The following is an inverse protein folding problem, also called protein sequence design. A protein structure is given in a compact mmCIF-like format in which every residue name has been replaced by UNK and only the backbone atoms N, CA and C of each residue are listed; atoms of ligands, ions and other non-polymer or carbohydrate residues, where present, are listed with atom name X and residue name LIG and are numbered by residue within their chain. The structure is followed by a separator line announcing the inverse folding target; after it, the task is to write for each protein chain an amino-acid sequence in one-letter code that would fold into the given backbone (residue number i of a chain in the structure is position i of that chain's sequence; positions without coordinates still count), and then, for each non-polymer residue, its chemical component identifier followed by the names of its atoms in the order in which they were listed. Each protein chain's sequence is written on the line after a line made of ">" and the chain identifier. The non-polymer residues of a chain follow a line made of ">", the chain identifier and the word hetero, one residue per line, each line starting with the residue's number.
data_IF_372616429459
#
_entry.id   IF_372616429459
#
_cell.length_a   1.000
_cell.length_b   1.000
_cell.length_c   1.000
_cell.angle_alpha   90.00
_cell.angle_beta   90.00
_cell.angle_gamma   90.00
#
_symmetry.space_group_name_H-M   'P 1'
#
loop_
_entity.id
_entity.type
_entity.pdbx_description
1 polymer ?
#
# COMPACT_ATOMS: atom_id res chain seq x y z
N UNK A 1 25.58 9.89 6.05
CA UNK A 1 25.30 10.11 4.91
C UNK A 1 23.73 10.47 4.60
N UNK A 2 23.32 11.39 3.90
CA UNK A 2 21.96 11.35 3.64
C UNK A 2 21.29 10.36 2.53
N UNK A 3 21.81 9.58 1.76
CA UNK A 3 21.61 8.21 1.27
C UNK A 3 22.07 6.89 1.53
N UNK A 4 21.65 5.95 1.22
CA UNK A 4 22.59 4.58 1.46
C UNK A 4 22.75 3.90 0.50
N UNK A 5 23.04 4.45 -1.23
CA UNK A 5 23.22 4.15 -2.46
C UNK A 5 24.49 4.83 -2.83
N UNK A 6 25.16 4.77 -3.53
CA UNK A 6 26.36 5.50 -4.43
C UNK A 6 26.29 5.40 -6.08
N UNK A 7 25.90 6.89 -6.48
CA UNK A 7 26.25 7.38 -7.70
C UNK A 7 27.51 6.89 -8.39
N UNK A 8 27.42 6.10 -9.10
CA UNK A 8 28.64 5.34 -9.65
C UNK A 8 28.41 5.58 -11.32
N UNK A 9 29.38 5.15 -12.30
CA UNK A 9 29.24 4.88 -14.03
C UNK A 9 29.63 3.54 -13.75
N UNK A 10 29.99 2.81 -12.67
CA UNK A 10 30.34 1.09 -12.57
C UNK A 10 28.89 0.46 -11.81
N UNK A 11 28.15 0.77 -11.29
CA UNK A 11 27.05 -0.11 -10.32
C UNK A 11 25.87 0.83 -10.39
N UNK A 12 24.68 0.53 -10.97
CA UNK A 12 23.81 1.78 -10.49
C UNK A 12 23.25 1.75 -8.74
N UNK A 13 22.85 2.91 -8.77
CA UNK A 13 22.16 3.05 -7.45
C UNK A 13 21.36 1.94 -6.46
N UNK A 14 21.76 1.79 -5.10
CA UNK A 14 20.84 -0.03 -4.63
C UNK A 14 20.46 0.46 -3.29
N UNK A 15 19.64 1.24 -2.65
CA UNK A 15 19.86 1.06 -1.52
C UNK A 15 20.37 0.34 -0.25
N UNK A 16 20.85 0.11 0.73
CA UNK A 16 21.79 -0.48 1.35
C UNK A 16 23.25 -0.61 0.88
N UNK A 17 23.34 -0.11 -0.25
CA UNK A 17 24.83 -0.45 -0.43
C UNK A 17 25.98 -0.39 -0.04
N UNK A 18 25.48 1.01 0.96
CA UNK A 18 26.90 1.55 1.86
C UNK A 18 26.98 1.00 3.05
N UNK A 19 25.99 0.56 3.60
CA UNK A 19 25.65 0.07 4.71
C UNK A 19 26.20 -1.76 4.57
N UNK A 20 26.24 -2.36 3.63
CA UNK A 20 27.31 -3.36 3.26
C UNK A 20 28.57 -3.47 3.08
N UNK A 21 29.21 -2.53 1.93
CA UNK A 21 30.06 -2.12 1.24
C UNK A 21 30.77 -1.50 2.13
N UNK A 22 30.27 -0.12 2.86
CA UNK A 22 30.98 1.05 3.50
C UNK A 22 30.97 0.37 5.09
N UNK A 23 30.57 -0.72 5.54
CA UNK A 23 30.17 -0.78 6.85
C UNK A 23 29.55 0.10 7.82
N UNK A 24 28.84 1.11 7.07
CA UNK A 24 28.09 1.90 7.97
C UNK A 24 26.93 1.07 8.43
N UNK A 25 26.70 1.14 9.97
CA UNK A 25 25.43 0.43 10.26
C UNK A 25 23.93 1.21 10.13
N UNK A 26 23.02 0.19 10.06
CA UNK A 26 21.84 0.80 9.75
C UNK A 26 21.39 1.51 11.06
N UNK A 27 20.49 2.94 11.01
CA UNK A 27 20.06 3.52 12.35
C UNK A 27 18.96 2.80 13.23
N UNK A 28 18.94 1.76 13.39
CA UNK A 28 18.65 0.48 14.36
C UNK A 28 19.06 0.52 16.13
N UNK A 29 18.33 -0.16 16.49
CA UNK A 29 19.14 -0.63 17.90
C UNK A 29 20.54 -1.39 18.02
N UNK A 30 20.02 -2.70 17.32
CA UNK A 30 21.81 -3.45 16.85
C UNK A 30 22.52 -2.70 15.60
N UNK A 31 22.41 -1.49 15.08
CA UNK A 31 22.95 -1.11 13.87
C UNK A 31 23.03 -2.13 12.24
N UNK A 32 21.95 -3.08 12.83
CA UNK A 32 21.52 -4.19 11.87
C UNK A 32 20.03 -3.95 11.37
N UNK A 33 19.81 -4.79 10.00
CA UNK A 33 18.39 -5.19 9.31
C UNK A 33 17.92 -6.05 10.90
N UNK A 34 17.16 -4.92 11.41
CA UNK A 34 16.50 -5.78 12.68
C UNK A 34 15.49 -6.29 12.74
N UNK A 35 15.48 -7.82 12.72
CA UNK A 35 14.31 -8.51 12.67
C UNK A 35 13.45 -9.03 14.27
N UNK A 36 13.89 -8.59 15.30
CA UNK A 36 13.09 -8.37 16.50
C UNK A 36 13.02 -6.80 17.00
N UNK A 37 11.36 -7.00 16.86
CA UNK A 37 11.35 -5.76 17.52
C UNK A 37 10.89 -5.78 18.97
N UNK A 38 11.49 -5.56 19.54
CA UNK A 38 12.44 -5.41 21.12
C UNK A 38 11.23 -4.49 21.78
N UNK A 39 10.69 -3.04 21.10
CA UNK A 39 9.94 -1.81 22.39
C UNK A 39 8.43 -3.03 22.73
N UNK A 40 8.24 -2.64 23.89
CA UNK A 40 6.67 -2.83 24.46
C UNK A 40 5.74 -2.75 23.79
N UNK A 41 5.58 -2.19 23.03
CA UNK A 41 4.30 -2.10 22.17
C UNK A 41 4.72 -3.32 21.18
N UNK A 42 5.36 -3.34 20.14
CA UNK A 42 5.95 -4.17 19.24
C UNK A 42 5.40 -5.76 20.36
N UNK A 43 5.94 -5.76 21.05
CA UNK A 43 5.65 -7.00 21.96
C UNK A 43 4.38 -7.72 22.19
N UNK A 44 3.52 -6.04 22.89
CA UNK A 44 2.28 -6.24 23.35
C UNK A 44 1.54 -6.79 22.12
N UNK A 45 1.54 -6.00 21.16
CA UNK A 45 0.72 -6.26 20.29
C UNK A 45 1.07 -7.38 19.19
N UNK A 46 2.12 -8.11 19.56
CA UNK A 46 2.26 -9.58 18.76
C UNK A 46 2.85 -9.29 17.61
N UNK A 47 3.67 -8.23 17.36
CA UNK A 47 4.70 -7.69 16.30
C UNK A 47 6.06 -8.03 16.34
N UNK A 48 6.64 -8.37 17.52
CA UNK A 48 8.31 -8.47 17.70
C UNK A 48 8.65 -9.20 17.00
N UNK A 49 8.04 -10.09 16.05
CA UNK A 49 8.45 -10.80 14.85
C UNK A 49 7.36 -10.60 13.87
N UNK A 50 7.74 -11.12 12.94
CA UNK A 50 7.02 -10.94 11.49
C UNK A 50 5.85 -12.00 11.84
N UNK A 51 4.42 -11.94 12.03
CA UNK A 51 3.37 -12.87 12.04
C UNK A 51 2.22 -12.64 10.84
N UNK A 52 1.29 -13.46 10.33
CA UNK A 52 0.22 -13.18 10.12
C UNK A 52 -1.12 -12.42 10.38
N UNK A 53 -1.87 -11.73 10.30
CA UNK A 53 -2.75 -11.08 10.62
C UNK A 53 -3.03 -10.94 9.64
N UNK A 54 -5.05 -11.38 10.28
CA UNK A 54 -6.15 -10.80 8.94
C UNK A 54 -6.66 -9.49 8.91
N UNK A 55 -6.91 -8.93 7.67
CA UNK A 55 -7.77 -7.92 7.90
C UNK A 55 -8.47 -7.78 8.95
N UNK A 56 -8.63 -6.01 9.27
CA UNK A 56 -9.35 -5.63 10.19
C UNK A 56 -11.04 -5.70 9.70
N UNK A 57 -11.76 -6.21 10.58
CA UNK A 57 -13.22 -5.97 10.26
C UNK A 57 -13.35 -4.85 10.77
N UNK A 58 -13.76 -3.46 9.96
CA UNK A 58 -14.20 -2.14 9.68
C UNK A 58 -15.66 -2.07 10.55
N UNK A 59 -16.29 -2.91 10.78
CA UNK A 59 -17.87 -3.08 10.82
C UNK A 59 -18.52 -1.82 10.44
N UNK A 60 -18.63 -1.35 9.39
CA UNK A 60 -19.08 -0.62 8.13
C UNK A 60 -20.25 -0.29 7.65
N UNK A 61 -20.56 -2.17 6.90
CA UNK A 61 -21.70 -2.44 6.44
C UNK A 61 -23.14 -2.83 7.18
N UNK A 62 -22.61 -3.74 8.39
CA UNK A 62 -23.66 -4.02 9.25
C UNK A 62 -24.99 -2.89 9.43
N UNK A 63 -24.70 -1.89 10.04
CA UNK A 63 -25.23 -0.73 10.27
C UNK A 63 -26.00 0.42 9.18
N UNK A 64 -25.89 -0.31 7.83
CA UNK A 64 -26.37 0.66 6.97
C UNK A 64 -26.83 -0.45 5.56
N UNK A 65 -26.72 -1.68 5.53
CA UNK A 65 -27.29 -2.85 4.62
C UNK A 65 -29.01 -2.68 4.88
N UNK A 66 -29.59 -2.66 3.59
CA UNK A 66 -30.53 -2.80 3.89
C UNK A 66 -31.52 -1.50 4.34
N UNK A 67 -30.90 -0.46 4.34
CA UNK A 67 -31.92 0.59 5.44
C UNK A 67 -32.15 2.03 4.29
N UNK A 68 -31.34 1.31 3.10
CA UNK A 68 -32.34 2.22 1.87
C UNK A 68 -32.46 1.92 0.56
N UNK A 69 -33.40 0.61 0.61
CA UNK A 69 -33.29 -0.01 -0.75
C UNK A 69 -33.69 0.59 -2.15
N UNK A 70 -33.28 0.00 -3.24
CA UNK A 70 -33.88 0.65 -4.30
C UNK A 70 -35.06 0.10 -5.19
N UNK A 71 -34.77 -1.25 -4.12
CA UNK A 71 -35.58 -2.60 -5.14
C UNK A 71 -34.85 -3.57 -5.84
N UNK A 72 -33.15 -3.00 -6.02
CA UNK A 72 -31.98 -4.27 -6.34
C UNK A 72 -31.72 -4.80 -5.32
N UNK A 73 -31.03 -6.19 -5.65
CA UNK A 73 -29.82 -6.68 -5.21
C UNK A 73 -28.67 -5.93 -4.20
N UNK A 74 -28.44 -6.31 -2.93
CA UNK A 74 -27.41 -5.62 -2.48
C UNK A 74 -26.22 -6.65 -2.22
N UNK A 75 -24.98 -6.85 -2.53
CA UNK A 75 -23.88 -7.69 -2.50
C UNK A 75 -22.87 -6.61 -1.57
N UNK A 76 -22.03 -7.30 -0.74
CA UNK A 76 -20.79 -7.26 0.27
C UNK A 76 -19.75 -7.38 -0.66
N UNK A 77 -18.83 -6.51 -0.78
CA UNK A 77 -17.04 -6.95 -1.29
C UNK A 77 -16.49 -5.98 -0.95
N UNK A 78 -14.82 -6.42 -0.33
CA UNK A 78 -14.04 -5.74 -0.53
C UNK A 78 -13.45 -4.00 -1.15
N UNK A 79 -13.42 -3.50 -0.71
CA UNK A 79 -13.01 -1.80 -1.62
C UNK A 79 -11.95 -1.57 -1.87
N UNK A 80 -11.18 -2.69 -3.02
CA UNK A 80 -9.95 -1.66 -2.90
C UNK A 80 -9.46 -0.52 -3.89
N UNK A 81 -8.44 -0.08 -3.67
CA UNK A 81 -8.11 1.56 -4.84
C UNK A 81 -6.80 1.61 -5.17
N UNK A 82 -6.70 1.00 -5.97
CA UNK A 82 -5.11 0.56 -6.56
C UNK A 82 -4.98 1.89 -7.84
N UNK A 83 -3.82 2.64 -7.81
CA UNK A 83 -3.11 3.54 -8.58
C UNK A 83 -4.18 3.37 -9.86
N UNK A 84 -4.84 4.34 -10.30
CA UNK A 84 -5.43 3.96 -11.89
C UNK A 84 -3.96 4.15 -13.05
N UNK A 85 -4.27 3.64 -14.18
CA UNK A 85 -3.46 4.34 -15.23
C UNK A 85 -3.70 5.16 -16.42
N UNK A 86 -4.42 5.74 -16.26
CA UNK A 86 -4.94 7.10 -17.06
C UNK A 86 -5.42 8.01 -16.16
N UNK A 87 -4.61 8.41 -15.03
CA UNK A 87 -3.58 9.70 -14.58
C UNK A 87 -2.77 9.29 -13.30
N UNK A 88 -2.28 10.63 -12.56
CA UNK A 88 -1.39 10.56 -11.54
C UNK A 88 -2.01 10.96 -10.75
N UNK A 89 -3.00 10.14 -9.68
CA UNK A 89 -3.34 10.55 -8.34
C UNK A 89 -5.15 11.29 -9.50
N UNK A 90 -5.26 12.17 -8.91
CA UNK A 90 -6.43 12.84 -9.75
C UNK A 90 -6.10 13.75 -10.92
N UNK A 91 -4.36 14.50 -10.55
CA UNK A 91 -3.88 14.80 -12.10
C UNK A 91 -4.42 14.06 -13.08
N UNK A 92 -4.50 14.51 -14.35
CA UNK A 92 -4.79 14.34 -15.28
C UNK A 92 -6.22 13.60 -15.22
N UNK A 93 -7.17 13.12 -14.26
CA UNK A 93 -8.20 12.56 -14.38
C UNK A 93 -9.78 13.33 -15.17
N UNK A 94 -9.47 14.97 -15.51
CA UNK A 94 -10.47 15.38 -16.15
C UNK A 94 -9.48 15.54 -17.65
N UNK A 95 -8.38 15.34 -17.65
CA UNK A 95 -8.06 15.32 -18.83
C UNK A 95 -8.84 14.77 -19.97
N UNK A 96 -9.00 15.04 -21.32
CA UNK A 96 -9.85 15.19 -21.80
C UNK A 96 -9.20 13.77 -22.93
N UNK A 97 -7.45 13.63 -23.26
CA UNK A 97 -7.09 12.18 -23.71
C UNK A 97 -7.34 11.13 -22.71
N UNK A 98 -6.94 11.20 -21.66
CA UNK A 98 -7.34 10.32 -20.42
C UNK A 98 -8.18 9.91 -20.60
N UNK A 99 -9.67 10.49 -20.54
CA UNK A 99 -11.55 10.28 -20.69
C UNK A 99 -11.30 9.17 -21.36
N UNK A 100 -10.92 9.71 -22.72
CA UNK A 100 -10.90 9.20 -24.26
C UNK A 100 -10.08 7.98 -24.26
N UNK A 101 -9.02 7.55 -23.43
CA UNK A 101 -8.28 6.42 -23.20
C UNK A 101 -8.95 5.18 -22.24
N UNK A 102 -9.71 5.90 -21.24
CA UNK A 102 -10.13 5.09 -20.38
C UNK A 102 -12.10 4.94 -20.66
N UNK A 103 -12.78 4.80 -19.82
CA UNK A 103 -14.20 5.11 -19.86
C UNK A 103 -14.90 6.35 -19.92
N UNK A 104 -14.43 7.74 -20.08
CA UNK A 104 -15.26 8.73 -19.74
C UNK A 104 -15.55 9.18 -18.97
N UNK A 105 -14.83 8.63 -17.37
CA UNK A 105 -15.32 9.12 -16.01
C UNK A 105 -14.65 8.09 -15.36
N UNK A 106 -15.10 8.43 -13.75
CA UNK A 106 -15.13 7.76 -12.65
C UNK A 106 -15.70 6.13 -13.28
N UNK A 107 -15.29 4.90 -12.91
CA UNK A 107 -15.53 3.58 -13.09
C UNK A 107 -15.20 2.73 -12.00
N UNK A 108 -15.82 1.49 -11.31
CA UNK A 108 -15.49 0.58 -10.76
C UNK A 108 -15.49 -0.66 -11.39
N UNK A 109 -14.61 -1.57 -11.15
CA UNK A 109 -14.14 -2.90 -11.54
C UNK A 109 -14.90 -4.23 -10.65
N UNK A 110 -15.63 -4.85 -11.41
CA UNK A 110 -16.08 -5.98 -10.79
C UNK A 110 -15.80 -7.01 -11.44
N UNK A 111 -16.38 -8.39 -10.85
CA UNK A 111 -15.84 -9.71 -11.59
C UNK A 111 -17.24 -9.84 -12.46
N UNK A 112 -16.89 -10.65 -13.32
CA UNK A 112 -17.90 -11.33 -13.84
C UNK A 112 -19.36 -11.73 -13.33
N UNK A 113 -18.90 -12.64 -11.81
CA UNK A 113 -19.77 -13.27 -11.27
C UNK A 113 -20.07 -12.53 -10.10
N UNK A 114 -19.48 -11.66 -9.51
CA UNK A 114 -20.17 -10.70 -8.41
C UNK A 114 -21.32 -9.87 -9.13
#
# INVERSE_FOLDING_TARGET
>A
PTWSGIESEKVCYNAGYTNVHELIPWRTLTGRQQLYQDHLWMRAFGEGLVTWKPPVDLKTIPGIKDVRPNGHKEIVLNFITPHQKWGIHSTYSDNLLMLTLNRGGPVVWISETD
#
